data_IF_011784316720
#
_entry.id   IF_011784316720
#
_cell.length_a   1.000
_cell.length_b   1.000
_cell.length_c   1.000
_cell.angle_alpha   90.00
_cell.angle_beta   90.00
_cell.angle_gamma   90.00
#
_symmetry.space_group_name_H-M   'P 1'
#
loop_
_entity.id
_entity.type
_entity.pdbx_description
1 polymer ?
#
# COMPACT_ATOMS: atom_id res chain seq x y z
N UNK A 1 -14.10 8.76 8.81
CA UNK A 1 -13.51 8.44 10.27
C UNK A 1 -13.59 9.61 10.96
N UNK A 2 -14.50 10.34 11.32
CA UNK A 2 -14.31 11.36 12.85
C UNK A 2 -13.64 11.67 13.66
N UNK A 3 -11.90 11.06 13.30
CA UNK A 3 -11.09 11.12 14.27
C UNK A 3 -9.54 10.54 12.92
N UNK A 4 -8.36 11.51 13.56
CA UNK A 4 -7.42 10.99 12.98
C UNK A 4 -7.10 9.52 12.93
N UNK A 5 -6.43 9.28 12.12
CA UNK A 5 -5.44 7.27 12.48
C UNK A 5 -4.80 7.99 13.68
N UNK A 6 -4.92 6.95 14.32
CA UNK A 6 -3.75 6.27 15.88
C UNK A 6 -2.34 6.59 15.19
N UNK A 7 -2.05 5.70 14.49
CA UNK A 7 -0.73 5.67 14.07
C UNK A 7 -0.39 5.73 12.40
N UNK A 8 0.53 5.92 11.54
CA UNK A 8 1.03 6.33 10.62
C UNK A 8 2.42 5.30 10.73
N UNK A 9 2.77 4.19 9.99
CA UNK A 9 4.44 3.42 10.29
C UNK A 9 4.87 3.45 8.74
N UNK A 10 5.97 3.82 8.20
CA UNK A 10 6.55 3.34 7.09
C UNK A 10 7.27 2.32 7.38
N UNK A 11 6.63 1.24 6.28
CA UNK A 11 6.95 -0.35 6.15
C UNK A 11 8.28 0.12 5.66
N UNK A 12 9.73 -0.55 6.32
CA UNK A 12 11.41 -0.51 5.39
C UNK A 12 11.24 -1.88 4.67
N UNK A 13 10.05 -2.60 4.86
CA UNK A 13 10.67 -4.07 4.14
C UNK A 13 9.75 -3.95 3.02
N UNK A 14 9.82 -4.04 1.53
CA UNK A 14 9.46 -4.47 0.49
C UNK A 14 10.41 -3.96 -0.84
N UNK A 15 11.21 -4.77 -0.92
CA UNK A 15 11.97 -4.91 -2.43
C UNK A 15 11.07 -5.60 -3.78
N UNK A 16 10.31 -5.22 -4.44
CA UNK A 16 10.37 -5.32 -5.66
C UNK A 16 9.41 -6.63 -5.96
N UNK A 17 8.61 -6.47 -5.50
CA UNK A 17 7.31 -7.96 -6.06
C UNK A 17 6.96 -7.25 -7.38
N UNK A 18 8.00 -7.59 -8.63
CA UNK A 18 7.62 -7.96 -10.15
C UNK A 18 6.75 -8.58 -10.17
N UNK A 19 5.22 -8.06 -10.26
CA UNK A 19 4.21 -9.07 -10.59
C UNK A 19 4.44 -9.40 -12.22
N UNK A 20 4.89 -10.26 -12.68
CA UNK A 20 4.61 -11.37 -14.21
C UNK A 20 3.63 -11.29 -14.51
N UNK A 21 2.57 -10.74 -14.88
CA UNK A 21 0.99 -10.69 -14.96
C UNK A 21 1.38 -11.50 -16.62
N UNK A 22 -0.07 -12.51 -17.09
CA UNK A 22 0.11 -12.89 -18.12
C UNK A 22 -0.71 -11.84 -18.72
N UNK A 23 -0.37 -12.12 -19.90
CA UNK A 23 -1.45 -11.31 -21.64
C UNK A 23 -2.83 -10.98 -21.39
N UNK A 24 -3.25 -12.03 -20.78
CA UNK A 24 -4.53 -12.73 -21.34
C UNK A 24 -5.83 -12.08 -20.09
N UNK A 25 -4.93 -11.08 -18.87
CA UNK A 25 -5.48 -10.83 -17.33
C UNK A 25 -6.59 -9.89 -17.96
N UNK A 26 -7.79 -10.06 -18.54
CA UNK A 26 -9.19 -9.31 -18.49
C UNK A 26 -9.01 -7.70 -18.31
N UNK A 27 -9.51 -6.45 -18.61
CA UNK A 27 -9.45 -4.71 -18.98
C UNK A 27 -9.63 -4.39 -17.64
N UNK A 28 -10.17 -5.24 -16.21
CA UNK A 28 -10.13 -4.66 -15.18
C UNK A 28 -9.17 -5.17 -14.43
N UNK A 29 -8.28 -5.20 -15.39
CA UNK A 29 -6.48 -5.34 -14.60
C UNK A 29 -6.23 -3.80 -13.76
N UNK A 30 -5.66 -3.83 -12.82
CA UNK A 30 -5.53 -2.78 -11.93
C UNK A 30 -4.36 -2.09 -12.17
N UNK A 31 -3.44 -2.13 -13.39
CA UNK A 31 -1.98 -2.41 -13.77
C UNK A 31 -1.88 -0.92 -14.09
N UNK A 32 -2.65 -0.08 -13.30
CA UNK A 32 -1.86 1.30 -13.35
C UNK A 32 -2.60 2.19 -12.32
N UNK A 33 -2.71 1.61 -11.20
CA UNK A 33 -2.90 2.54 -9.95
C UNK A 33 -1.36 2.82 -9.44
N UNK A 34 -1.06 4.27 -8.80
CA UNK A 34 0.23 5.05 -8.45
C UNK A 34 0.18 3.85 -6.71
N UNK A 35 -0.56 2.93 -6.34
CA UNK A 35 -0.83 2.12 -4.76
C UNK A 35 -1.71 1.05 -5.02
N UNK A 36 -1.49 0.16 -4.29
CA UNK A 36 -2.34 -1.30 -3.65
C UNK A 36 -2.46 -0.88 -2.34
N UNK A 37 -3.45 -0.93 -2.22
CA UNK A 37 -4.35 -0.42 -0.46
C UNK A 37 -4.98 -1.69 -0.16
N UNK A 38 -4.71 -2.85 0.69
CA UNK A 38 -5.55 -3.50 1.76
C UNK A 38 -5.76 -3.05 2.92
N UNK A 39 -7.25 -3.24 3.33
CA UNK A 39 -6.91 -3.52 4.89
C UNK A 39 -7.00 -4.68 5.26
N UNK A 40 -6.55 -5.20 6.85
CA UNK A 40 -6.35 -6.21 7.78
C UNK A 40 -6.88 -5.95 8.91
N UNK A 41 -7.64 -6.65 9.61
CA UNK A 41 -8.26 -6.52 10.76
C UNK A 41 -7.07 -7.05 11.75
N UNK A 42 -6.43 -6.24 12.71
CA UNK A 42 -5.10 -6.81 13.40
C UNK A 42 -5.31 -6.54 14.60
N UNK A 43 -6.38 -7.32 15.83
CA UNK A 43 -6.98 -6.99 16.61
C UNK A 43 -5.87 -7.35 18.01
N UNK A 44 -5.62 -5.85 18.83
CA UNK A 44 -4.79 -5.62 20.33
C UNK A 44 -5.49 -6.08 21.57
N UNK A 45 -5.02 -6.27 22.45
CA UNK A 45 -5.67 -6.31 23.43
C UNK A 45 -6.28 -4.85 24.23
N UNK A 46 -5.52 -3.71 23.66
CA UNK A 46 -6.36 -2.63 23.91
C UNK A 46 -7.34 -2.18 23.03
N UNK A 47 -6.73 -2.73 21.80
CA UNK A 47 -7.98 -2.50 20.41
C UNK A 47 -8.36 -3.26 19.81
N UNK A 48 -9.46 -4.13 20.22
CA UNK A 48 -9.92 -5.28 19.67
C UNK A 48 -10.33 -5.61 18.45
N UNK A 49 -10.98 -4.19 17.27
CA UNK A 49 -11.90 -3.30 16.65
C UNK A 49 -10.65 -2.65 15.45
N UNK A 50 -9.10 -2.81 16.18
CA UNK A 50 -7.77 -2.04 15.26
C UNK A 50 -7.95 -2.68 14.13
N UNK A 51 -7.99 -1.94 13.13
CA UNK A 51 -7.64 -2.25 11.42
C UNK A 51 -6.51 -1.69 11.26
N UNK A 52 -5.92 -2.33 10.46
CA UNK A 52 -4.57 -1.64 9.51
C UNK A 52 -4.85 -1.39 8.18
N UNK A 53 -4.26 -0.83 7.93
CA UNK A 53 -4.60 -0.16 5.99
C UNK A 53 -3.01 -0.10 5.61
N UNK A 54 -2.90 -1.41 4.93
CA UNK A 54 -1.47 -1.41 4.11
C UNK A 54 -1.85 -1.00 2.71
N UNK A 55 -0.43 0.03 2.81
CA UNK A 55 -0.74 0.86 1.19
C UNK A 55 0.93 0.76 0.86
N UNK A 56 0.76 0.41 -0.13
CA UNK A 56 2.10 -0.30 -1.44
C UNK A 56 2.33 0.79 -2.62
N UNK A 57 2.96 1.44 -2.77
CA UNK A 57 3.00 2.54 -3.33
C UNK A 57 3.93 2.08 -4.44
N UNK A 58 3.98 2.21 -5.96
CA UNK A 58 4.68 1.33 -7.01
C UNK A 58 5.89 2.48 -6.91
N UNK A 59 6.76 1.48 -7.16
CA UNK A 59 8.06 1.56 -7.87
C UNK A 59 8.72 3.41 -8.60
N UNK A 60 7.62 3.52 -9.53
CA UNK A 60 7.36 4.53 -10.05
C UNK A 60 7.32 5.95 -9.46
N UNK A 61 6.40 5.90 -8.00
CA UNK A 61 5.86 6.97 -7.89
C UNK A 61 6.77 6.86 -6.46
N UNK A 62 7.58 6.27 -5.76
CA UNK A 62 8.51 6.37 -5.10
C UNK A 62 10.08 7.03 -5.71
N UNK A 63 10.10 6.23 -7.19
CA UNK A 63 11.22 7.38 -7.55
C UNK A 63 11.16 8.80 -7.81
N UNK A 64 9.64 9.16 -8.70
CA UNK A 64 9.13 9.87 -8.72
C UNK A 64 9.44 11.15 -7.05
N UNK A 65 8.93 10.72 -6.04
CA UNK A 65 8.85 11.34 -4.62
C UNK A 65 10.47 11.37 -4.53
N UNK A 66 11.82 10.60 -4.94
CA UNK A 66 12.42 11.31 -4.07
C UNK A 66 13.35 11.86 -5.37
N UNK A 67 13.10 11.83 -6.78
CA UNK A 67 13.53 12.99 -7.76
C UNK A 67 12.84 14.51 -7.75
N UNK A 68 12.01 14.53 -6.65
CA UNK A 68 10.89 15.75 -6.06
C UNK A 68 11.91 16.24 -4.81
N UNK A 69 12.64 15.59 -3.86
CA UNK A 69 13.03 15.70 -3.20
C UNK A 69 14.26 16.59 -3.04
N UNK A 70 14.44 17.30 -3.51
CA UNK A 70 15.29 18.74 -3.48
C UNK A 70 15.17 19.81 -2.47
#
# INVERSE_FOLDING_TARGET
>A
FGKPADAIEKSVENADECAYAPPDAAPYSHRGRPARVTAHNTPTDQLPNRTTILIKLEKSVIDREEALKT
#
